data_IF_536139502753
#
_entry.id   IF_536139502753
#
_cell.length_a   1.000
_cell.length_b   1.000
_cell.length_c   1.000
_cell.angle_alpha   90.00
_cell.angle_beta   90.00
_cell.angle_gamma   90.00
#
_symmetry.space_group_name_H-M   'P 1'
#
loop_
_entity.id
_entity.type
_entity.pdbx_description
1 polymer ?
#
# COMPACT_ATOMS: atom_id res chain seq x y z
N UNK A 1 10.92 36.26 43.11
CA UNK A 1 11.24 34.57 43.60
C UNK A 1 11.07 33.85 43.36
N UNK A 2 11.51 32.48 42.05
CA UNK A 2 12.80 32.75 41.91
C UNK A 2 12.54 31.60 40.76
N UNK A 3 13.00 31.88 39.70
CA UNK A 3 14.14 30.91 38.50
C UNK A 3 13.46 29.38 38.04
N UNK A 4 13.55 29.25 36.89
CA UNK A 4 13.67 28.69 36.35
C UNK A 4 15.02 28.08 36.34
N UNK A 5 15.27 26.29 35.52
CA UNK A 5 16.31 26.67 34.62
C UNK A 5 15.60 25.56 33.34
N UNK A 6 15.95 25.94 31.92
CA UNK A 6 15.72 25.31 30.94
C UNK A 6 16.83 24.66 30.54
N UNK A 7 16.73 22.76 30.24
CA UNK A 7 17.60 22.10 29.34
C UNK A 7 16.45 21.24 28.67
N UNK A 8 16.91 21.13 27.32
CA UNK A 8 17.02 20.77 26.20
C UNK A 8 17.37 19.17 26.03
N UNK A 9 16.83 18.69 25.13
CA UNK A 9 17.73 17.31 24.48
C UNK A 9 16.38 16.00 24.76
N UNK A 10 16.29 15.92 23.64
CA UNK A 10 15.55 14.42 22.97
C UNK A 10 15.92 14.50 21.16
N UNK A 11 15.95 13.58 21.06
CA UNK A 11 15.70 12.12 21.03
C UNK A 11 16.69 10.66 20.64
N UNK A 12 16.96 10.12 21.94
CA UNK A 12 16.63 8.17 21.11
C UNK A 12 17.07 7.92 20.13
N UNK A 13 18.40 7.44 20.11
CA UNK A 13 18.96 6.71 19.20
C UNK A 13 18.22 5.84 19.16
N UNK A 14 17.37 4.97 17.37
CA UNK A 14 17.17 3.71 17.43
C UNK A 14 18.50 3.20 16.02
N UNK A 15 19.18 2.50 16.75
CA UNK A 15 20.56 1.99 16.44
C UNK A 15 19.77 0.77 15.54
N UNK A 16 19.20 0.88 14.10
CA UNK A 16 18.59 -0.33 13.04
C UNK A 16 19.91 -0.35 12.55
N UNK A 17 20.54 -2.09 13.15
CA UNK A 17 21.67 -2.77 12.53
C UNK A 17 21.14 -3.28 10.88
N UNK A 18 21.86 -2.81 10.05
CA UNK A 18 21.35 -3.14 8.71
C UNK A 18 22.76 -4.39 8.14
N UNK A 19 22.24 -5.28 8.22
CA UNK A 19 23.35 -6.77 7.96
C UNK A 19 23.20 -6.72 6.72
N UNK A 20 24.26 -6.09 5.69
CA UNK A 20 24.04 -6.39 4.37
C UNK A 20 25.29 -8.16 4.00
N UNK A 21 23.72 -8.79 3.48
CA UNK A 21 23.77 -9.97 3.01
C UNK A 21 25.17 -10.16 1.84
N UNK A 22 25.90 -10.95 2.10
CA UNK A 22 26.92 -11.39 1.47
C UNK A 22 26.23 -11.73 0.29
N UNK A 23 26.81 -11.59 -1.15
CA UNK A 23 26.89 -11.96 -2.36
C UNK A 23 27.52 -13.26 -2.24
N UNK A 24 27.48 -14.24 -2.57
CA UNK A 24 28.12 -15.94 -2.53
C UNK A 24 27.41 -16.10 -3.99
N UNK A 25 28.27 -16.23 -5.12
CA UNK A 25 28.04 -16.60 -6.24
C UNK A 25 28.87 -18.17 -6.38
N UNK A 26 28.53 -18.84 -7.36
CA UNK A 26 28.73 -19.74 -8.09
C UNK A 26 27.98 -21.50 -7.95
N UNK A 27 28.42 -22.57 -8.70
CA UNK A 27 28.35 -22.40 -10.58
C UNK A 27 27.40 -24.21 -10.85
N UNK A 28 27.02 -24.12 -11.49
CA UNK A 28 27.16 -24.64 -12.86
C UNK A 28 26.19 -25.17 -13.90
N UNK A 29 26.16 -25.52 -15.04
CA UNK A 29 26.74 -25.83 -16.01
C UNK A 29 25.91 -26.64 -16.41
N UNK A 30 24.83 -26.53 -17.90
CA UNK A 30 25.28 -26.99 -18.82
C UNK A 30 24.19 -27.17 -20.09
N UNK A 31 24.31 -26.48 -21.83
CA UNK A 31 23.21 -26.43 -22.39
C UNK A 31 23.59 -28.39 -22.99
N UNK A 32 21.97 -28.52 -23.34
CA UNK A 32 21.76 -29.11 -25.01
C UNK A 32 20.73 -29.24 -25.15
N UNK A 33 20.16 -29.48 -26.48
CA UNK A 33 18.72 -29.22 -27.54
C UNK A 33 18.09 -30.28 -27.01
N UNK A 34 16.26 -30.01 -27.44
CA UNK A 34 15.49 -30.86 -28.19
C UNK A 34 15.94 -32.41 -28.12
N UNK A 35 14.55 -33.14 -27.57
CA UNK A 35 14.31 -34.48 -28.35
C UNK A 35 12.88 -34.64 -27.82
N UNK A 36 12.22 -34.88 -28.94
CA UNK A 36 10.40 -35.24 -28.73
C UNK A 36 10.59 -36.55 -28.16
N UNK A 37 9.22 -36.92 -27.94
CA UNK A 37 8.58 -38.37 -27.58
C UNK A 37 8.33 -38.68 -26.49
N UNK A 38 7.24 -39.04 -25.74
CA UNK A 38 6.48 -40.19 -25.33
C UNK A 38 6.15 -39.89 -23.43
N UNK A 39 4.58 -40.18 -23.68
CA UNK A 39 4.21 -41.19 -22.45
C UNK A 39 3.61 -39.95 -21.09
N UNK A 40 2.44 -40.09 -20.73
CA UNK A 40 1.76 -40.67 -19.96
C UNK A 40 0.54 -40.33 -19.90
N UNK A 41 -0.75 -41.16 -20.54
CA UNK A 41 -2.20 -41.08 -20.54
C UNK A 41 -2.71 -42.62 -20.17
N UNK A 42 -2.43 -42.79 -18.63
CA UNK A 42 -3.28 -43.28 -17.50
C UNK A 42 -4.06 -44.48 -18.23
N UNK A 43 -3.26 -45.88 -17.46
CA UNK A 43 -4.31 -46.66 -16.81
C UNK A 43 -5.51 -47.64 -17.66
N UNK A 44 -4.69 -48.83 -18.67
CA UNK A 44 -5.37 -49.86 -19.13
C UNK A 44 -6.22 -50.94 -17.85
N UNK A 45 -7.26 -50.70 -17.87
CA UNK A 45 -8.07 -50.99 -17.00
C UNK A 45 -9.18 -52.10 -17.84
N UNK A 46 -8.30 -53.11 -17.58
CA UNK A 46 -8.96 -54.83 -18.37
C UNK A 46 -10.55 -54.57 -17.87
N UNK A 47 -11.20 -55.06 -18.36
CA UNK A 47 -13.08 -55.59 -18.09
C UNK A 47 -12.57 -56.37 -19.47
N UNK A 48 -12.76 -57.38 -19.16
CA UNK A 48 -12.90 -58.67 -19.94
C UNK A 48 -14.27 -58.93 -19.84
N UNK A 49 -15.13 -58.84 -21.32
CA UNK A 49 -16.27 -59.02 -22.20
C UNK A 49 -16.59 -60.69 -21.51
N UNK A 50 -17.10 -61.30 -20.15
CA UNK A 50 -17.51 -62.41 -19.97
C UNK A 50 -18.91 -62.48 -21.06
N UNK A 51 -18.96 -63.25 -21.76
CA UNK A 51 -19.84 -63.28 -22.39
C UNK A 51 -20.79 -65.00 -21.81
N UNK A 52 -21.76 -64.98 -20.90
CA UNK A 52 -22.13 -65.84 -20.84
C UNK A 52 -22.34 -66.85 -21.77
N UNK A 53 -21.58 -67.85 -21.84
CA UNK A 53 -21.44 -69.03 -23.15
C UNK A 53 -22.77 -70.35 -21.95
N UNK A 54 -23.97 -70.02 -22.21
CA UNK A 54 -25.08 -70.91 -22.04
C UNK A 54 -24.51 -72.45 -21.79
N UNK A 55 -24.05 -72.82 -20.52
CA UNK A 55 -23.92 -74.62 -20.80
C UNK A 55 -25.26 -75.04 -20.58
N UNK A 56 -25.60 -75.09 -21.46
CA UNK A 56 -26.92 -76.10 -21.93
C UNK A 56 -26.72 -77.25 -20.92
N UNK A 57 -27.63 -77.64 -19.81
CA UNK A 57 -27.03 -78.94 -19.19
C UNK A 57 -27.32 -79.98 -20.18
N UNK A 58 -26.42 -81.34 -19.94
CA UNK A 58 -26.54 -82.19 -20.46
C UNK A 58 -27.30 -83.38 -19.94
N UNK A 59 -28.89 -83.34 -20.39
CA UNK A 59 -29.89 -84.37 -20.80
C UNK A 59 -30.17 -84.50 -21.42
N UNK A 60 -29.47 -84.92 -22.85
CA UNK A 60 -30.54 -85.30 -24.22
C UNK A 60 -30.44 -86.33 -24.45
N UNK A 61 -29.43 -87.26 -23.97
CA UNK A 61 -28.96 -88.91 -24.38
C UNK A 61 -29.92 -89.90 -24.35
N UNK A 62 -30.79 -89.97 -23.17
CA UNK A 62 -31.54 -91.10 -23.12
C UNK A 62 -32.89 -90.50 -23.39
N UNK A 63 -33.38 -89.27 -23.87
CA UNK A 63 -34.34 -89.05 -24.57
C UNK A 63 -34.29 -89.84 -26.28
N UNK A 64 -33.52 -89.44 -26.67
CA UNK A 64 -33.28 -89.58 -28.39
C UNK A 64 -33.40 -91.03 -28.14
N UNK A 65 -32.33 -92.18 -27.65
CA UNK A 65 -32.74 -93.02 -27.68
C UNK A 65 -34.09 -93.92 -27.14
N UNK A 66 -35.09 -93.41 -26.07
CA UNK A 66 -36.78 -94.11 -25.95
C UNK A 66 -37.00 -93.57 -27.56
N UNK A 67 -36.79 -92.33 -27.63
CA UNK A 67 -38.07 -91.69 -28.90
C UNK A 67 -37.26 -92.57 -29.93
N UNK A 68 -36.71 -92.60 -30.12
CA UNK A 68 -35.38 -93.84 -31.99
C UNK A 68 -36.42 -95.16 -31.08
N UNK A 69 -36.41 -95.85 -30.12
CA UNK A 69 -36.98 -97.06 -29.63
C UNK A 69 -38.48 -97.22 -30.00
N UNK A 70 -39.39 -96.14 -29.83
CA UNK A 70 -40.74 -96.17 -30.10
C UNK A 70 -40.86 -95.83 -31.67
N UNK A 71 -39.98 -95.29 -32.33
CA UNK A 71 -40.03 -94.97 -33.67
C UNK A 71 -40.02 -96.05 -34.28
N UNK A 72 -38.62 -97.19 -34.07
CA UNK A 72 -38.69 -98.11 -34.56
C UNK A 72 -39.22 -99.40 -34.23
N UNK A 73 -40.28 -99.18 -33.05
CA UNK A 73 -41.36 -100.21 -32.61
C UNK A 73 -43.28 -99.92 -33.63
N UNK A 74 -42.99 -98.45 -34.10
CA UNK A 74 -43.93 -98.57 -34.93
C UNK A 74 -43.69 -98.58 -36.55
N UNK A 75 -42.53 -98.21 -36.41
CA UNK A 75 -42.43 -99.06 -38.16
C UNK A 75 -42.40 -100.09 -37.90
N UNK A 76 -41.74 -101.20 -37.16
CA UNK A 76 -41.53 -102.67 -37.28
C UNK A 76 -43.07 -102.80 -37.50
N UNK A 77 -44.31 -102.10 -36.64
CA UNK A 77 -45.64 -102.72 -36.29
C UNK A 77 -46.19 -102.50 -37.83
N UNK A 78 -45.85 -100.96 -38.85
CA UNK A 78 -46.08 -100.84 -39.89
C UNK A 78 -45.67 -102.01 -40.75
N UNK A 79 -44.38 -102.40 -41.25
CA UNK A 79 -43.88 -103.44 -41.78
C UNK A 79 -44.84 -105.12 -41.50
N UNK A 80 -45.19 -105.49 -40.39
CA UNK A 80 -45.73 -106.61 -40.05
C UNK A 80 -46.96 -106.58 -40.77
N UNK A 81 -47.70 -105.01 -40.26
CA UNK A 81 -49.53 -104.81 -41.22
C UNK A 81 -48.99 -104.97 -42.86
N UNK A 82 -48.29 -104.57 -43.36
CA UNK A 82 -48.36 -104.35 -44.83
C UNK A 82 -48.67 -105.68 -45.48
N UNK A 83 -48.32 -106.79 -44.85
CA UNK A 83 -47.75 -108.07 -46.00
C UNK A 83 -49.18 -108.44 -46.52
N UNK A 84 -50.39 -107.87 -46.55
CA UNK A 84 -51.77 -108.22 -47.44
C UNK A 84 -52.45 -107.27 -47.20
N UNK A 85 -52.56 -106.83 -48.73
CA UNK A 85 -53.19 -105.76 -49.51
C UNK A 85 -54.27 -105.11 -48.56
N UNK A 86 -54.46 -104.00 -48.20
CA UNK A 86 -55.83 -103.50 -47.63
C UNK A 86 -55.61 -102.33 -46.28
N UNK A 87 -56.37 -101.43 -46.21
CA UNK A 87 -56.29 -100.01 -45.72
C UNK A 87 -56.07 -100.55 -43.93
N UNK A 88 -55.23 -100.08 -43.46
CA UNK A 88 -54.40 -100.19 -42.19
C UNK A 88 -55.59 -99.48 -41.52
N UNK A 89 -56.40 -98.84 -41.92
CA UNK A 89 -57.42 -98.31 -40.87
C UNK A 89 -58.56 -98.91 -40.72
N UNK A 90 -58.55 -100.27 -41.17
CA UNK A 90 -59.76 -100.99 -40.82
C UNK A 90 -59.00 -102.43 -40.12
N UNK A 91 -57.55 -102.60 -39.54
CA UNK A 91 -57.02 -103.51 -38.99
C UNK A 91 -57.04 -103.13 -37.43
N UNK A 92 -57.76 -103.36 -36.54
CA UNK A 92 -58.06 -103.45 -35.15
C UNK A 92 -57.27 -103.20 -35.01
N UNK A 93 -56.54 -104.83 -34.47
CA UNK A 93 -55.24 -104.92 -33.66
C UNK A 93 -53.91 -104.35 -34.45
N UNK A 94 -54.16 -103.32 -35.68
CA UNK A 94 -52.67 -102.26 -35.68
C UNK A 94 -52.77 -101.22 -35.32
N UNK A 95 -54.41 -100.89 -34.96
CA UNK A 95 -54.44 -99.28 -34.26
C UNK A 95 -54.49 -99.22 -33.02
N UNK A 96 -55.07 -100.86 -32.28
CA UNK A 96 -55.15 -100.75 -30.77
C UNK A 96 -53.31 -100.83 -30.32
N UNK A 97 -52.38 -101.17 -31.34
CA UNK A 97 -51.31 -101.53 -30.92
C UNK A 97 -50.35 -100.23 -31.07
N UNK A 98 -50.87 -99.39 -32.33
CA UNK A 98 -49.95 -98.59 -32.44
C UNK A 98 -50.90 -97.02 -31.61
N UNK A 99 -51.90 -97.38 -30.90
CA UNK A 99 -52.26 -96.56 -30.07
C UNK A 99 -52.10 -96.65 -28.69
N UNK A 100 -51.52 -98.30 -28.17
CA UNK A 100 -49.95 -98.31 -27.03
C UNK A 100 -49.06 -97.62 -27.41
N UNK A 101 -48.54 -97.88 -28.54
CA UNK A 101 -47.24 -97.43 -28.65
C UNK A 101 -47.08 -95.68 -28.49
N UNK A 102 -48.26 -94.96 -29.21
CA UNK A 102 -48.40 -93.33 -29.19
C UNK A 102 -48.73 -93.24 -27.49
N UNK A 103 -49.58 -94.46 -26.92
CA UNK A 103 -50.06 -93.61 -25.63
C UNK A 103 -49.05 -93.87 -24.44
N UNK A 104 -48.02 -94.99 -24.73
CA UNK A 104 -46.33 -95.35 -24.18
C UNK A 104 -45.61 -93.80 -24.02
N UNK A 105 -45.58 -93.06 -25.68
CA UNK A 105 -44.43 -92.16 -25.81
C UNK A 105 -45.62 -91.05 -24.54
N UNK A 106 -46.83 -90.59 -24.42
CA UNK A 106 -47.47 -90.12 -24.14
C UNK A 106 -47.78 -89.96 -22.69
N UNK A 107 -47.63 -91.30 -21.95
CA UNK A 107 -47.29 -91.56 -20.58
C UNK A 107 -45.98 -90.75 -20.23
N UNK A 108 -45.09 -91.44 -21.12
CA UNK A 108 -42.94 -91.11 -20.64
C UNK A 108 -43.37 -89.56 -20.91
N UNK A 109 -44.58 -88.40 -21.47
CA UNK A 109 -44.17 -87.38 -21.44
C UNK A 109 -45.08 -86.62 -20.36
N UNK A 110 -45.97 -87.29 -19.80
CA UNK A 110 -47.19 -87.12 -18.81
C UNK A 110 -46.32 -87.63 -17.29
N UNK A 111 -45.41 -88.28 -17.13
CA UNK A 111 -44.64 -89.09 -16.22
C UNK A 111 -43.67 -87.90 -15.87
N UNK A 112 -43.69 -86.88 -16.94
CA UNK A 112 -42.79 -86.06 -16.95
C UNK A 112 -43.46 -84.70 -15.47
N UNK A 113 -43.06 -84.95 -14.09
CA UNK A 113 -42.95 -83.47 -13.68
C UNK A 113 -42.31 -82.36 -13.66
N UNK A 114 -41.18 -82.57 -14.90
CA UNK A 114 -40.64 -81.68 -15.58
C UNK A 114 -41.39 -80.27 -15.81
N UNK A 115 -42.55 -80.52 -16.11
CA UNK A 115 -43.62 -79.44 -16.55
C UNK A 115 -43.29 -78.85 -15.25
N UNK A 116 -43.79 -78.92 -13.67
CA UNK A 116 -43.42 -78.16 -12.69
C UNK A 116 -42.09 -77.90 -12.35
N UNK A 117 -40.99 -78.76 -12.40
CA UNK A 117 -39.56 -78.32 -12.00
C UNK A 117 -38.94 -77.47 -12.79
N UNK A 118 -39.23 -77.37 -14.83
CA UNK A 118 -38.61 -76.50 -15.43
C UNK A 118 -39.74 -74.83 -15.41
N UNK A 119 -40.59 -74.82 -14.88
CA UNK A 119 -41.78 -74.08 -14.77
C UNK A 119 -41.43 -73.26 -13.32
N UNK A 120 -41.30 -73.88 -12.21
CA UNK A 120 -40.11 -73.60 -10.91
C UNK A 120 -38.79 -72.68 -11.45
N UNK A 121 -37.88 -73.57 -12.20
CA UNK A 121 -36.99 -73.31 -12.94
C UNK A 121 -37.11 -71.91 -13.76
N UNK A 122 -37.73 -71.87 -14.46
CA UNK A 122 -38.42 -70.65 -15.26
C UNK A 122 -38.75 -69.45 -14.57
N UNK A 123 -39.79 -69.81 -13.08
CA UNK A 123 -40.14 -68.90 -12.45
C UNK A 123 -38.54 -68.05 -11.45
N UNK A 124 -37.70 -68.92 -11.35
CA UNK A 124 -36.57 -68.34 -10.67
C UNK A 124 -35.67 -67.58 -11.31
N UNK A 125 -35.70 -67.98 -12.64
CA UNK A 125 -34.76 -67.19 -13.96
C UNK A 125 -35.18 -66.01 -14.22
N UNK A 126 -37.11 -65.95 -13.89
CA UNK A 126 -37.29 -64.67 -14.34
C UNK A 126 -37.40 -63.60 -13.51
N UNK A 127 -37.39 -63.77 -12.15
CA UNK A 127 -37.16 -62.80 -10.63
C UNK A 127 -36.01 -62.74 -10.40
N UNK A 128 -34.60 -63.69 -11.20
CA UNK A 128 -33.72 -63.23 -11.18
C UNK A 128 -33.33 -62.20 -12.27
N UNK A 129 -33.75 -62.02 -13.21
CA UNK A 129 -33.65 -61.51 -13.89
C UNK A 129 -34.41 -60.07 -14.08
N UNK A 130 -35.46 -60.39 -13.09
CA UNK A 130 -36.33 -59.02 -13.11
C UNK A 130 -35.10 -58.48 -11.67
N UNK A 131 -34.57 -59.29 -11.12
CA UNK A 131 -33.52 -58.18 -9.95
C UNK A 131 -32.36 -57.77 -10.31
N UNK A 132 -31.54 -58.60 -11.08
CA UNK A 132 -30.38 -58.10 -12.21
C UNK A 132 -31.05 -56.84 -12.71
N UNK A 133 -32.32 -56.61 -13.64
CA UNK A 133 -32.31 -55.44 -14.43
C UNK A 133 -32.53 -54.77 -13.26
N UNK A 134 -33.53 -54.84 -12.20
CA UNK A 134 -33.40 -53.73 -11.13
C UNK A 134 -32.36 -53.37 -10.49
N UNK A 135 -30.84 -53.84 -10.51
CA UNK A 135 -30.20 -53.54 -10.01
C UNK A 135 -29.11 -53.16 -11.43
N UNK A 136 -29.23 -53.50 -12.63
CA UNK A 136 -28.73 -52.79 -13.56
C UNK A 136 -29.18 -51.10 -13.72
N UNK A 137 -30.71 -51.28 -13.34
CA UNK A 137 -31.34 -49.74 -13.61
C UNK A 137 -30.66 -48.84 -12.25
N UNK A 138 -30.98 -49.14 -11.26
CA UNK A 138 -30.10 -48.64 -9.80
C UNK A 138 -28.49 -48.09 -10.12
N UNK A 139 -27.82 -49.24 -10.54
CA UNK A 139 -26.46 -49.03 -10.74
C UNK A 139 -25.85 -47.60 -11.80
N UNK A 140 -27.16 -47.71 -13.22
CA UNK A 140 -27.05 -46.99 -13.77
C UNK A 140 -27.48 -45.46 -13.52
N UNK A 141 -28.52 -45.82 -12.76
CA UNK A 141 -29.20 -44.00 -12.08
C UNK A 141 -28.02 -43.35 -11.08
N UNK A 142 -27.26 -44.68 -10.38
CA UNK A 142 -26.10 -43.99 -9.42
C UNK A 142 -25.16 -43.56 -9.84
N UNK A 143 -24.59 -44.12 -11.03
CA UNK A 143 -23.36 -43.64 -11.89
C UNK A 143 -24.21 -42.27 -12.79
N UNK A 144 -25.51 -42.02 -13.06
CA UNK A 144 -25.77 -40.73 -13.84
C UNK A 144 -26.07 -39.87 -12.46
N UNK A 145 -26.54 -40.20 -11.52
CA UNK A 145 -26.63 -39.31 -10.28
C UNK A 145 -25.27 -38.79 -9.85
N UNK A 146 -24.03 -39.49 -9.69
CA UNK A 146 -22.69 -39.24 -9.29
C UNK A 146 -21.83 -37.82 -10.30
N UNK A 147 -22.42 -38.46 -11.70
CA UNK A 147 -21.91 -37.95 -12.43
C UNK A 147 -22.41 -36.75 -12.63
N UNK A 148 -23.35 -36.37 -13.01
CA UNK A 148 -24.31 -34.98 -12.55
C UNK A 148 -24.09 -34.51 -11.28
N UNK A 149 -23.72 -34.99 -10.41
CA UNK A 149 -23.39 -34.22 -9.03
C UNK A 149 -22.20 -33.80 -9.08
N UNK A 150 -20.93 -34.66 -9.39
CA UNK A 150 -19.59 -33.94 -10.06
C UNK A 150 -19.52 -32.96 -11.24
N UNK A 151 -20.33 -33.11 -12.41
CA UNK A 151 -20.60 -32.02 -12.85
C UNK A 151 -21.40 -30.72 -12.50
N UNK A 152 -21.98 -30.46 -11.60
CA UNK A 152 -22.26 -29.85 -10.84
C UNK A 152 -21.10 -29.14 -9.89
N UNK A 153 -20.82 -29.62 -8.97
CA UNK A 153 -19.84 -29.19 -8.73
C UNK A 153 -18.59 -28.31 -9.49
N UNK A 154 -18.27 -28.96 -10.55
CA UNK A 154 -17.44 -28.93 -11.66
C UNK A 154 -17.56 -27.18 -12.11
N UNK A 155 -19.11 -27.01 -12.25
CA UNK A 155 -19.16 -26.14 -13.12
C UNK A 155 -19.21 -25.13 -11.89
N UNK A 156 -19.65 -25.10 -10.79
CA UNK A 156 -19.91 -24.46 -9.34
C UNK A 156 -18.44 -24.06 -9.06
N UNK A 157 -17.36 -24.72 -9.07
CA UNK A 157 -15.64 -24.35 -8.94
C UNK A 157 -15.05 -23.34 -10.12
N UNK A 158 -15.91 -23.61 -11.20
CA UNK A 158 -15.48 -23.13 -12.21
C UNK A 158 -15.98 -21.56 -12.62
N UNK A 159 -16.97 -21.24 -11.84
CA UNK A 159 -18.15 -20.02 -11.70
C UNK A 159 -17.29 -19.13 -10.59
N UNK A 160 -16.24 -19.86 -9.43
CA UNK A 160 -16.15 -19.26 -8.64
C UNK A 160 -14.58 -18.87 -8.79
N UNK A 161 -13.63 -19.91 -10.09
CA UNK A 161 -12.58 -19.25 -10.44
C UNK A 161 -12.55 -18.36 -11.43
N UNK A 162 -13.89 -18.05 -12.25
CA UNK A 162 -14.46 -16.83 -13.16
C UNK A 162 -14.62 -15.78 -12.51
N UNK A 163 -15.44 -15.97 -10.83
CA UNK A 163 -15.30 -14.32 -9.84
C UNK A 163 -14.52 -13.70 -9.57
N UNK A 164 -13.38 -15.16 -9.28
CA UNK A 164 -12.16 -14.43 -8.52
C UNK A 164 -11.06 -13.97 -10.04
N UNK A 165 -10.83 -14.81 -10.90
CA UNK A 165 -10.28 -13.82 -11.75
C UNK A 165 -10.73 -12.48 -11.93
N UNK A 166 -11.86 -12.23 -12.11
CA UNK A 166 -12.58 -11.07 -12.27
C UNK A 166 -12.16 -10.07 -11.07
N UNK A 167 -12.32 -10.07 -9.83
CA UNK A 167 -11.71 -9.54 -8.96
C UNK A 167 -10.31 -8.97 -8.75
N UNK A 168 -9.24 -10.54 -9.41
CA UNK A 168 -8.51 -10.12 -9.65
C UNK A 168 -7.91 -8.85 -10.80
N UNK A 169 -8.72 -8.99 -11.37
CA UNK A 169 -8.43 -8.32 -12.96
C UNK A 169 -8.83 -6.68 -12.72
N UNK A 170 -9.69 -6.50 -11.37
CA UNK A 170 -10.25 -5.03 -10.85
C UNK A 170 -9.20 -4.88 -10.33
N UNK A 171 -8.71 -5.34 -9.19
CA UNK A 171 -7.40 -5.04 -8.52
C UNK A 171 -6.56 -4.64 -9.24
N UNK A 172 -5.85 -5.30 -10.31
CA UNK A 172 -4.95 -4.44 -10.70
C UNK A 172 -4.87 -3.60 -12.05
N UNK A 173 -6.43 -3.34 -12.13
CA UNK A 173 -6.88 -2.02 -12.91
C UNK A 173 -6.49 -1.13 -11.47
N UNK A 174 -7.53 -1.32 -10.80
CA UNK A 174 -7.09 -0.04 -9.28
C UNK A 174 -5.90 0.16 -8.84
N UNK A 175 -4.82 -0.57 -9.11
CA UNK A 175 -3.40 -0.77 -8.16
C UNK A 175 -2.96 0.30 -9.67
N UNK A 176 -3.14 -0.57 -11.06
CA UNK A 176 -2.37 0.77 -12.32
C UNK A 176 -2.95 2.10 -11.63
N UNK A 177 -4.02 2.16 -11.70
CA UNK A 177 -4.52 3.36 -11.45
C UNK A 177 -4.47 4.67 -10.27
N UNK A 178 -4.40 3.77 -9.16
CA UNK A 178 -3.33 4.50 -7.88
C UNK A 178 -1.79 4.48 -8.57
N UNK A 179 -1.00 3.85 -8.69
CA UNK A 179 0.16 4.25 -9.51
C UNK A 179 0.05 5.31 -10.61
N UNK A 180 -0.63 5.63 -11.36
CA UNK A 180 -1.08 6.83 -12.13
C UNK A 180 -1.53 8.05 -11.06
N UNK A 181 -2.17 7.65 -10.20
CA UNK A 181 -2.45 8.89 -9.43
C UNK A 181 -1.02 9.61 -8.57
N UNK A 182 -0.45 8.32 -7.74
CA UNK A 182 0.77 8.59 -7.44
C UNK A 182 1.74 9.49 -8.16
N UNK A 183 1.95 8.87 -9.50
CA UNK A 183 2.71 9.50 -10.19
C UNK A 183 2.16 10.89 -10.48
N UNK A 184 1.37 11.03 -10.92
CA UNK A 184 0.54 12.50 -11.13
C UNK A 184 0.78 13.43 -9.81
N UNK A 185 0.03 12.61 -8.54
CA UNK A 185 0.55 13.85 -7.22
C UNK A 185 2.46 14.06 -6.88
N UNK A 186 2.94 12.97 -7.10
CA UNK A 186 4.17 13.20 -7.34
C UNK A 186 4.92 13.89 -8.35
N UNK A 187 4.37 14.00 -9.13
CA UNK A 187 4.91 14.92 -10.44
C UNK A 187 4.14 16.42 -9.99
N UNK A 188 2.88 16.77 -9.42
CA UNK A 188 2.22 17.66 -8.88
C UNK A 188 3.16 18.09 -7.79
N UNK A 189 3.66 17.44 -6.45
CA UNK A 189 4.24 17.81 -5.70
C UNK A 189 5.99 18.80 -5.98
N UNK A 190 6.28 17.79 -7.10
CA UNK A 190 7.66 18.39 -7.65
C UNK A 190 7.17 19.67 -8.85
N UNK A 191 6.65 20.00 -9.18
CA UNK A 191 5.71 20.87 -9.83
C UNK A 191 5.27 22.07 -9.34
N UNK A 192 4.21 21.94 -8.32
CA UNK A 192 4.28 22.77 -7.35
C UNK A 192 5.00 22.87 -6.27
N UNK A 193 5.95 23.71 -6.76
CA UNK A 193 6.64 25.04 -6.78
C UNK A 193 6.20 25.53 -4.83
N UNK A 194 6.37 24.48 -3.80
CA UNK A 194 6.23 24.59 -3.02
C UNK A 194 8.37 24.79 -2.09
N UNK A 195 8.78 24.65 -3.19
CA UNK A 195 10.36 24.45 -2.59
C UNK A 195 10.95 26.01 -3.84
N UNK A 196 10.08 25.89 -4.45
CA UNK A 196 10.62 27.26 -5.35
C UNK A 196 10.22 28.78 -4.88
N UNK A 197 8.72 28.48 -4.49
CA UNK A 197 7.69 29.85 -3.41
C UNK A 197 8.82 30.17 -2.08
N UNK A 198 9.08 28.89 -1.43
CA UNK A 198 10.21 29.10 -0.06
C UNK A 198 11.30 29.44 -0.47
N UNK A 199 11.91 29.03 -1.53
CA UNK A 199 13.31 30.06 -1.85
C UNK A 199 13.56 31.31 -2.04
N UNK A 200 12.14 31.41 -3.12
CA UNK A 200 12.11 32.70 -2.91
C UNK A 200 11.26 33.70 -1.81
N UNK A 201 10.91 33.29 -1.20
CA UNK A 201 10.34 34.08 0.08
C UNK A 201 11.72 34.26 0.80
N UNK A 202 12.66 33.59 1.44
CA UNK A 202 14.06 33.15 1.92
C UNK A 202 14.82 34.08 0.56
N UNK A 203 15.12 34.70 -0.18
CA UNK A 203 15.68 34.98 -0.57
C UNK A 203 15.03 36.45 -0.18
N UNK A 204 13.56 36.91 -0.38
CA UNK A 204 13.00 38.50 -0.47
C UNK A 204 13.67 38.85 0.82
N UNK A 205 13.39 37.71 2.18
CA UNK A 205 14.08 38.12 3.21
C UNK A 205 15.55 38.62 3.66
N UNK A 206 16.33 37.36 3.03
CA UNK A 206 17.70 37.61 3.22
C UNK A 206 17.94 39.46 2.37
N UNK A 207 17.15 39.77 1.04
CA UNK A 207 17.17 40.78 0.50
C UNK A 207 16.90 42.17 1.55
N UNK A 208 15.68 42.14 2.52
CA UNK A 208 15.11 43.43 3.09
C UNK A 208 16.18 43.37 4.45
N UNK A 209 16.80 42.24 4.92
CA UNK A 209 18.17 41.89 6.09
C UNK A 209 19.01 43.10 5.70
N UNK A 210 19.19 42.74 4.13
CA UNK A 210 20.77 43.35 4.23
C UNK A 210 20.52 44.79 3.80
N UNK A 211 19.44 45.32 3.26
CA UNK A 211 19.06 46.87 3.58
C UNK A 211 18.80 47.10 4.78
N UNK A 212 18.03 46.37 5.86
CA UNK A 212 18.20 47.03 7.24
C UNK A 212 19.33 47.09 7.31
N UNK A 213 20.17 45.68 7.35
CA UNK A 213 21.35 46.60 7.99
C UNK A 213 22.29 47.39 7.58
N UNK A 214 22.42 47.79 5.71
CA UNK A 214 22.76 48.60 5.36
C UNK A 214 21.96 50.34 6.31
N UNK A 215 21.38 50.49 6.54
CA UNK A 215 20.42 51.35 7.06
C UNK A 215 21.08 51.87 8.40
N UNK A 216 20.57 50.52 9.24
CA UNK A 216 21.34 50.58 10.48
C UNK A 216 22.87 51.19 10.51
N UNK A 217 23.70 50.80 10.01
CA UNK A 217 25.37 51.57 9.67
C UNK A 217 25.11 52.92 9.71
N UNK A 218 24.08 53.29 8.41
CA UNK A 218 23.87 54.65 8.16
C UNK A 218 23.83 55.47 9.15
N UNK A 219 22.54 55.49 10.01
CA UNK A 219 21.86 55.53 11.06
C UNK A 219 23.14 55.69 12.16
N UNK A 220 24.16 54.49 12.20
CA UNK A 220 25.09 54.86 13.01
C UNK A 220 25.76 55.96 12.79
N UNK A 221 26.52 55.87 11.82
CA UNK A 221 27.24 56.90 11.53
C UNK A 221 26.86 58.60 11.67
N UNK A 222 25.48 58.68 11.61
CA UNK A 222 24.76 59.71 11.89
C UNK A 222 24.79 60.11 13.11
N UNK A 223 24.59 59.23 13.97
CA UNK A 223 24.93 59.56 15.30
C UNK A 223 26.17 59.72 15.67
N UNK A 224 27.28 59.15 15.09
CA UNK A 224 28.49 59.84 15.60
C UNK A 224 29.02 61.26 14.87
N UNK A 225 28.61 61.90 13.72
CA UNK A 225 28.44 63.13 13.25
C UNK A 225 27.82 63.59 14.53
N UNK A 226 26.52 63.56 14.94
CA UNK A 226 26.03 64.31 15.70
C UNK A 226 27.12 64.22 17.08
N UNK A 227 27.48 63.64 17.48
CA UNK A 227 28.24 63.44 18.82
C UNK A 227 29.65 64.03 18.80
N UNK A 228 30.23 64.68 17.53
CA UNK A 228 31.20 65.36 17.01
C UNK A 228 30.57 67.27 17.13
N UNK A 229 29.65 67.00 16.75
CA UNK A 229 28.73 68.58 16.73
C UNK A 229 28.21 68.63 17.61
N UNK A 230 28.02 68.01 18.84
CA UNK A 230 27.81 68.57 20.26
C UNK A 230 29.14 68.46 20.88
N UNK A 231 30.17 68.11 21.00
CA UNK A 231 31.84 68.40 21.43
C UNK A 231 32.09 70.14 20.87
N UNK A 232 32.19 69.65 19.29
CA UNK A 232 32.68 70.92 19.20
C UNK A 232 31.99 72.23 19.69
N UNK A 233 30.10 72.29 20.00
CA UNK A 233 29.28 73.12 20.61
C UNK A 233 30.11 73.19 21.78
N UNK A 234 30.22 71.75 22.98
CA UNK A 234 30.33 72.20 24.09
C UNK A 234 31.96 73.08 23.85
N UNK A 235 32.87 72.43 23.54
CA UNK A 235 33.94 73.40 23.26
C UNK A 235 33.74 74.77 23.17
N UNK A 236 33.29 75.75 22.51
CA UNK A 236 32.66 76.24 21.63
C UNK A 236 32.12 77.17 22.96
N UNK A 237 31.01 76.71 23.99
CA UNK A 237 30.07 77.29 24.77
C UNK A 237 31.21 77.49 26.13
N UNK A 238 32.25 76.74 26.30
CA UNK A 238 33.25 76.51 26.94
C UNK A 238 34.46 77.89 26.77
N UNK A 239 34.81 78.27 25.70
CA UNK A 239 35.49 79.16 25.52
C UNK A 239 34.87 80.31 25.30
N UNK A 240 33.00 80.60 24.76
CA UNK A 240 32.67 81.75 25.26
C UNK A 240 32.84 81.77 26.47
N UNK A 241 32.33 80.79 27.28
CA UNK A 241 32.17 80.95 29.32
C UNK A 241 33.35 81.67 29.39
N UNK A 242 34.62 81.03 29.08
CA UNK A 242 36.07 81.88 29.55
C UNK A 242 36.24 83.06 29.00
N UNK A 243 35.87 83.38 27.97
CA UNK A 243 35.90 84.93 27.19
C UNK A 243 35.18 85.64 28.51
N UNK A 244 34.13 85.32 28.58
CA UNK A 244 33.09 86.63 29.28
C UNK A 244 33.45 86.50 30.25
N UNK A 245 33.80 85.39 31.40
CA UNK A 245 34.62 85.67 32.52
C UNK A 245 36.16 86.33 32.87
N UNK A 246 36.32 86.32 31.64
CA UNK A 246 37.71 87.13 31.41
C UNK A 246 37.69 88.96 31.32
N UNK A 247 37.05 89.09 30.47
CA UNK A 247 36.46 90.17 29.85
C UNK A 247 35.44 90.83 31.11
N UNK A 248 35.01 90.18 31.76
CA UNK A 248 34.28 90.75 33.38
C UNK A 248 35.23 91.35 34.28
N UNK A 249 36.14 90.22 34.54
CA UNK A 249 37.73 90.48 35.26
C UNK A 249 38.47 91.61 34.85
N UNK A 250 38.70 92.00 33.42
CA UNK A 250 39.22 92.99 32.56
C UNK A 250 38.44 94.52 33.03
N UNK A 251 36.94 94.31 33.20
CA UNK A 251 36.03 95.37 33.45
C UNK A 251 36.26 95.89 34.86
N UNK A 252 35.95 95.03 35.57
CA UNK A 252 36.21 94.98 37.04
C UNK A 252 37.54 95.73 37.83
N UNK A 253 38.68 95.25 37.01
CA UNK A 253 40.21 95.98 37.16
C UNK A 253 39.95 97.43 36.72
N UNK A 254 39.64 97.68 35.39
CA UNK A 254 39.43 99.06 34.86
C UNK A 254 39.15 99.97 35.65
N UNK A 255 37.88 99.43 36.51
CA UNK A 255 36.49 100.30 36.98
C UNK A 255 37.75 100.49 38.42
N UNK A 256 38.52 99.33 39.07
CA UNK A 256 39.24 99.68 40.23
C UNK A 256 39.97 100.80 39.87
N UNK A 257 41.30 100.29 38.80
CA UNK A 257 41.73 101.00 38.42
C UNK A 257 41.65 103.10 38.34
N UNK A 258 40.13 103.18 37.46
CA UNK A 258 39.40 104.68 37.67
C UNK A 258 39.71 105.19 38.99
N UNK A 259 39.03 104.15 39.55
CA UNK A 259 38.57 104.43 41.35
C UNK A 259 39.62 105.20 42.17
N UNK A 260 40.88 104.41 41.67
CA UNK A 260 42.17 104.80 42.52
C UNK A 260 42.68 105.33 41.90
N UNK A 261 42.91 105.62 41.17
CA UNK A 261 43.43 107.31 40.09
C UNK A 261 42.14 108.34 40.24
N UNK A 262 40.85 108.20 40.68
CA UNK A 262 40.34 109.50 40.92
C UNK A 262 40.06 110.15 42.61
N UNK A 263 40.49 108.69 43.21
CA UNK A 263 41.23 109.10 44.58
C UNK A 263 42.24 110.14 45.13
N UNK A 264 43.28 109.58 44.19
CA UNK A 264 44.24 110.02 43.96
C UNK A 264 44.60 111.10 43.66
N UNK A 265 43.59 111.81 42.75
CA UNK A 265 43.65 113.05 42.07
C UNK A 265 43.03 113.80 43.08
N UNK A 266 42.09 113.12 43.89
CA UNK A 266 40.92 114.17 44.52
C UNK A 266 42.24 114.61 45.93
N UNK A 267 42.88 113.42 46.43
CA UNK A 267 43.71 113.87 46.91
C UNK A 267 45.20 114.87 47.36
N UNK A 268 45.36 114.87 45.67
CA UNK A 268 46.39 115.40 45.27
C UNK A 268 45.68 116.87 45.22
N UNK A 269 44.59 117.07 44.34
CA UNK A 269 44.07 118.01 44.40
C UNK A 269 44.00 118.55 45.74
N UNK A 270 43.41 118.06 47.06
CA UNK A 270 43.42 118.75 48.29
C UNK A 270 44.49 118.47 48.94
N UNK A 271 45.36 118.03 48.71
CA UNK A 271 46.92 118.28 49.29
C UNK A 271 47.03 120.26 48.95
N UNK A 272 47.20 120.21 47.36
CA UNK A 272 47.42 121.24 46.81
C UNK A 272 47.06 122.18 47.10
N UNK A 273 45.36 122.37 47.72
CA UNK A 273 44.83 123.76 48.17
C UNK A 273 44.80 123.64 49.57
N UNK A 274 45.59 122.83 50.92
CA UNK A 274 46.28 123.06 51.33
C UNK A 274 47.19 123.53 52.02
N UNK A 275 48.47 123.29 50.66
CA UNK A 275 49.44 124.10 50.43
C UNK A 275 49.43 125.34 49.84
N UNK A 276 48.41 125.44 49.43
CA UNK A 276 47.73 126.90 48.57
C UNK A 276 47.85 128.03 50.02
N UNK A 277 46.63 126.85 51.06
CA UNK A 277 45.77 128.02 52.03
C UNK A 277 47.76 128.30 52.76
N UNK A 278 48.21 127.53 53.68
CA UNK A 278 49.23 127.62 54.17
C UNK A 278 50.40 128.53 53.57
N UNK A 279 50.52 128.56 52.14
CA UNK A 279 51.65 129.40 51.20
C UNK A 279 50.99 130.79 51.43
N UNK A 280 49.35 131.40 51.42
CA UNK A 280 48.75 132.70 51.53
C UNK A 280 49.23 132.73 53.17
N UNK A 281 49.45 132.15 54.42
CA UNK A 281 49.95 132.73 55.80
C UNK A 281 51.37 133.02 55.53
N UNK A 282 52.01 133.25 54.91
CA UNK A 282 53.36 133.47 54.78
C UNK A 282 53.58 134.94 54.45
N UNK A 283 53.89 135.74 55.28
CA UNK A 283 53.34 137.37 55.03
C UNK A 283 54.62 137.36 53.63
N UNK A 284 53.87 138.13 52.56
CA UNK A 284 54.93 138.55 51.61
C UNK A 284 55.58 140.13 52.16
N UNK A 285 56.14 139.91 52.99
CA UNK A 285 57.24 141.52 53.05
C UNK A 285 57.93 141.80 51.86
N UNK A 286 57.53 142.37 50.93
CA UNK A 286 58.09 142.84 49.53
C UNK A 286 58.08 144.13 49.15
N UNK A 287 58.14 145.39 50.01
CA UNK A 287 58.59 146.55 49.49
C UNK A 287 58.53 146.40 47.73
N UNK A 288 57.43 147.74 47.56
CA UNK A 288 57.82 148.61 46.25
C UNK A 288 57.40 150.29 46.68
N UNK A 289 58.11 151.30 47.46
CA UNK A 289 58.50 152.17 46.92
C UNK A 289 58.21 152.50 45.32
N UNK A 290 57.70 153.36 45.33
CA UNK A 290 57.51 155.34 45.28
C UNK A 290 56.90 155.53 43.61
N UNK A 291 56.40 156.89 44.05
CA UNK A 291 55.77 157.84 44.94
C UNK A 291 55.21 159.16 44.24
N UNK A 292 54.94 159.99 45.27
CA UNK A 292 54.70 161.58 44.94
C UNK A 292 53.81 162.35 45.89
N UNK A 293 54.64 163.47 46.35
CA UNK A 293 55.48 164.78 46.13
C UNK A 293 55.66 165.68 47.26
N UNK A 294 56.39 166.39 47.58
CA UNK A 294 56.13 167.85 47.29
C UNK A 294 57.72 168.24 48.44
N UNK A 295 58.18 169.43 47.93
CA UNK A 295 59.32 170.45 47.99
C UNK A 295 60.37 170.13 48.07
#
# INVERSE_FOLDING_TARGET
>A
CGELPLQHGLPEACHMHVQHARITSQPDSVDVEDCASSAQKSSLSSQKTLSPKLCSAAVPERRSTLEVALLEALLDLIDRCSSGSGSLHGNEAFLAQAKHVLSSLQEFTATRDSSALEKEGIGYLSLENKTLQSRLAEQQQQYTATVTKMTAELNNTKRELDTLRQHLDKSLEENSHLKSLLYNVKKEVKTADTSTALTLQITGLQASMKQLSGEVVELKQHVEHYDKIQELTQMLQESHSSLVSTNEHLLQELSRTRAQHRAEVEQMRWSFQEFKKTTALIPHRSSRRGGRQSC
#
